data_IF_673234935673
#
_entry.id   IF_673234935673
#
_cell.length_a   1.000
_cell.length_b   1.000
_cell.length_c   1.000
_cell.angle_alpha   90.00
_cell.angle_beta   90.00
_cell.angle_gamma   90.00
#
_symmetry.space_group_name_H-M   'P 1'
#
loop_
_entity.id
_entity.type
_entity.pdbx_description
1 polymer ?
#
# COMPACT_ATOMS: atom_id res chain seq x y z
N UNK A 1 -13.05 -31.10 -17.14
CA UNK A 1 -13.01 -30.11 -16.61
C UNK A 1 -11.78 -29.29 -16.00
N UNK A 2 -10.77 -29.70 -15.91
CA UNK A 2 -10.03 -28.71 -15.03
C UNK A 2 -10.34 -27.27 -14.48
N UNK A 3 -11.17 -27.04 -13.69
CA UNK A 3 -11.26 -25.49 -13.19
C UNK A 3 -9.61 -25.44 -12.80
N UNK A 4 -9.22 -24.39 -13.86
CA UNK A 4 -7.73 -23.43 -13.07
C UNK A 4 -7.74 -22.28 -12.42
N UNK A 5 -8.59 -23.21 -10.97
CA UNK A 5 -8.46 -22.21 -9.53
C UNK A 5 -7.52 -21.24 -8.99
N UNK A 6 -5.97 -21.70 -9.56
CA UNK A 6 -4.98 -21.55 -9.15
C UNK A 6 -4.91 -19.83 -9.96
N UNK A 7 -4.85 -19.97 -11.32
CA UNK A 7 -4.76 -18.86 -12.31
C UNK A 7 -5.71 -17.90 -11.62
N UNK A 8 -7.43 -18.37 -11.42
CA UNK A 8 -7.92 -17.19 -10.67
C UNK A 8 -7.64 -16.85 -9.52
N UNK A 9 -7.60 -17.15 -8.24
CA UNK A 9 -7.03 -16.90 -7.26
C UNK A 9 -5.76 -16.12 -7.59
N UNK A 10 -4.57 -16.44 -7.92
CA UNK A 10 -3.74 -15.07 -8.82
C UNK A 10 -3.75 -14.13 -9.45
N UNK A 11 -5.17 -14.38 -10.16
CA UNK A 11 -5.49 -13.02 -10.72
C UNK A 11 -6.17 -11.80 -9.80
N UNK A 12 -6.51 -12.87 -9.07
CA UNK A 12 -7.35 -11.71 -8.16
C UNK A 12 -6.81 -11.14 -7.17
N UNK A 13 -5.60 -11.73 -6.39
CA UNK A 13 -4.45 -11.08 -5.37
C UNK A 13 -4.15 -10.02 -5.88
N UNK A 14 -3.44 -10.23 -7.31
CA UNK A 14 -2.59 -9.02 -8.25
C UNK A 14 -3.52 -7.97 -8.36
N UNK A 15 -5.07 -7.71 -8.63
CA UNK A 15 -5.99 -7.06 -8.78
C UNK A 15 -5.97 -6.36 -7.11
N UNK A 16 -6.38 -7.24 -6.23
CA UNK A 16 -6.68 -6.80 -4.64
C UNK A 16 -5.08 -5.89 -4.40
N UNK A 17 -4.31 -6.20 -4.54
CA UNK A 17 -3.12 -5.30 -4.06
C UNK A 17 -2.43 -4.33 -5.22
N UNK A 18 -3.32 -4.33 -6.13
CA UNK A 18 -3.23 -2.63 -7.51
C UNK A 18 -4.19 -1.78 -6.85
N UNK A 19 -5.24 -2.40 -6.35
CA UNK A 19 -6.57 -1.62 -5.81
C UNK A 19 -6.25 -1.09 -4.08
N UNK A 20 -5.16 -1.55 -3.43
CA UNK A 20 -5.21 -1.15 -2.27
C UNK A 20 -3.81 -0.30 -2.08
N UNK A 21 -3.32 -0.23 -3.63
CA UNK A 21 -2.06 0.47 -3.70
C UNK A 21 -2.65 2.17 -4.04
N UNK A 22 -3.86 1.55 -5.00
CA UNK A 22 -4.15 2.94 -5.85
C UNK A 22 -4.77 4.02 -4.78
N UNK A 23 -5.73 2.99 -4.21
CA UNK A 23 -6.92 3.95 -2.89
C UNK A 23 -5.59 4.44 -1.56
N UNK A 24 -4.76 3.83 -0.88
CA UNK A 24 -3.95 3.91 -0.47
C UNK A 24 -3.28 5.41 -0.71
N UNK A 25 -2.68 5.90 -1.53
CA UNK A 25 -2.15 6.85 -2.06
C UNK A 25 -2.88 7.99 -2.07
N UNK A 26 -4.25 7.99 -2.29
CA UNK A 26 -5.56 8.87 -2.87
C UNK A 26 -5.46 9.30 -1.64
N UNK A 27 -6.13 8.26 -0.40
CA UNK A 27 -6.47 8.60 0.92
C UNK A 27 -5.09 9.22 1.29
N UNK A 28 -3.97 8.54 1.51
CA UNK A 28 -3.06 9.87 2.01
C UNK A 28 -2.68 11.10 2.09
N UNK A 29 -2.63 11.02 0.59
CA UNK A 29 -2.73 12.67 0.12
C UNK A 29 -3.82 13.56 0.84
N UNK A 30 -4.93 12.74 0.23
CA UNK A 30 -6.14 13.48 0.97
C UNK A 30 -5.80 14.11 2.33
N UNK A 31 -5.64 12.94 3.09
CA UNK A 31 -5.11 13.31 4.70
C UNK A 31 -4.27 14.66 5.14
N UNK A 32 -2.59 14.11 4.23
CA UNK A 32 -1.86 15.13 4.19
C UNK A 32 -2.70 16.55 3.99
N UNK A 33 -3.53 16.91 2.75
CA UNK A 33 -3.77 18.03 2.63
C UNK A 33 -4.54 18.70 3.84
N UNK A 34 -5.19 17.80 4.53
CA UNK A 34 -5.91 18.18 5.72
C UNK A 34 -5.27 18.75 6.92
N UNK A 35 -3.56 18.24 6.30
CA UNK A 35 -2.45 18.13 7.74
C UNK A 35 -3.32 17.05 8.55
N UNK A 36 -4.43 16.06 8.28
CA UNK A 36 -4.58 15.12 9.03
C UNK A 36 -3.63 14.01 9.20
N UNK A 37 -2.50 14.14 9.95
CA UNK A 37 -1.13 13.00 9.73
C UNK A 37 -1.50 11.80 10.28
N UNK A 38 -1.93 11.81 11.50
CA UNK A 38 -2.45 10.54 11.74
C UNK A 38 -2.78 9.70 11.49
N UNK A 39 -4.28 10.24 10.47
CA UNK A 39 -5.19 9.76 9.41
C UNK A 39 -4.55 9.14 8.73
N UNK A 40 -3.48 10.09 8.15
CA UNK A 40 -2.65 9.53 7.09
C UNK A 40 -1.60 8.30 7.37
N UNK A 41 -1.28 8.52 8.34
CA UNK A 41 -0.48 7.41 9.02
C UNK A 41 -0.93 5.61 9.15
N UNK A 42 -2.16 6.30 9.81
CA UNK A 42 -2.99 4.80 10.15
C UNK A 42 -3.51 4.17 8.79
N UNK A 43 -3.82 4.75 7.88
CA UNK A 43 -4.36 4.32 6.28
C UNK A 43 -3.16 3.45 5.53
N UNK A 44 -1.97 4.34 5.92
CA UNK A 44 -0.63 3.52 5.26
C UNK A 44 -0.33 2.29 6.14
N UNK A 45 -0.15 2.29 7.23
CA UNK A 45 -0.21 1.16 8.03
C UNK A 45 -0.92 0.30 7.75
N UNK A 46 -2.44 0.18 7.64
CA UNK A 46 -3.25 -0.53 7.41
C UNK A 46 -3.34 -1.12 5.89
N UNK A 47 -2.54 -0.41 4.95
CA UNK A 47 -2.65 -0.69 3.73
C UNK A 47 -1.22 -1.84 3.94
N UNK A 48 -0.06 -1.59 4.64
CA UNK A 48 1.11 -2.47 4.75
C UNK A 48 0.50 -3.74 5.03
N UNK A 49 -0.20 -3.62 6.08
CA UNK A 49 -0.94 -4.89 6.80
C UNK A 49 -1.73 -5.87 5.84
N UNK A 50 -2.21 -4.95 4.98
CA UNK A 50 -2.85 -5.94 3.92
C UNK A 50 -2.12 -6.25 3.00
N UNK A 51 -0.99 -5.90 2.33
CA UNK A 51 0.06 -6.38 1.31
C UNK A 51 0.78 -7.26 1.70
N UNK A 52 1.51 -7.48 2.74
CA UNK A 52 1.82 -8.29 3.78
C UNK A 52 1.07 -9.39 3.40
N UNK A 53 0.32 -9.64 3.89
CA UNK A 53 -1.08 -11.32 4.08
C UNK A 53 -1.40 -11.15 2.34
N UNK A 54 -1.52 -10.20 1.57
CA UNK A 54 -1.91 -10.67 0.28
C UNK A 54 -0.52 -11.30 -0.31
N UNK A 55 0.57 -10.59 -0.27
CA UNK A 55 1.89 -11.17 -0.70
C UNK A 55 2.13 -12.58 -0.33
N UNK A 56 2.07 -12.93 0.74
CA UNK A 56 2.14 -13.73 1.42
C UNK A 56 1.51 -15.49 0.74
N UNK A 57 0.18 -14.79 0.40
CA UNK A 57 -0.37 -15.81 -0.27
C UNK A 57 0.02 -15.76 -2.22
N UNK A 58 0.66 -14.83 -2.11
CA UNK A 58 0.91 -14.86 -3.87
C UNK A 58 2.39 -15.51 -3.87
N UNK A 59 3.07 -16.58 -3.18
CA UNK A 59 4.35 -17.11 -3.55
C UNK A 59 5.26 -17.45 -4.97
N UNK A 60 4.52 -16.52 -6.05
CA UNK A 60 4.57 -16.74 -7.23
C UNK A 60 5.86 -15.79 -8.29
N UNK A 61 7.20 -16.11 -8.63
CA UNK A 61 7.91 -15.36 -8.36
C UNK A 61 7.58 -15.09 -10.37
N UNK A 62 6.70 -14.08 -10.34
CA UNK A 62 6.50 -13.99 -11.96
C UNK A 62 6.50 -12.15 -12.38
N UNK A 63 6.18 -11.47 -13.31
CA UNK A 63 6.21 -10.37 -13.12
C UNK A 63 5.43 -9.67 -12.82
N UNK A 64 4.04 -9.90 -12.10
CA UNK A 64 3.05 -9.60 -11.30
C UNK A 64 3.59 -9.06 -9.90
N UNK A 65 4.63 -10.66 -9.59
CA UNK A 65 5.69 -10.66 -8.16
C UNK A 65 6.07 -8.82 -8.43
N UNK A 66 7.34 -8.95 -9.88
CA UNK A 66 7.70 -7.71 -9.92
C UNK A 66 7.19 -6.59 -9.40
N UNK A 67 6.04 -6.07 -10.11
CA UNK A 67 5.24 -5.52 -9.76
C UNK A 67 4.73 -4.96 -8.89
N UNK A 68 4.08 -6.12 -7.85
CA UNK A 68 4.00 -5.91 -6.70
C UNK A 68 5.11 -5.77 -5.51
N UNK A 69 6.34 -6.02 -5.61
CA UNK A 69 7.44 -5.25 -5.11
C UNK A 69 7.56 -4.00 -5.02
N UNK A 70 7.60 -3.66 -6.15
CA UNK A 70 7.81 -2.13 -6.86
C UNK A 70 6.50 -1.21 -5.85
N UNK A 71 5.33 -1.43 -6.14
CA UNK A 71 4.31 -0.95 -5.64
C UNK A 71 4.62 -0.82 -3.64
N UNK A 72 4.98 -1.80 -3.27
CA UNK A 72 5.11 -2.16 -2.00
C UNK A 72 6.79 -0.87 -1.25
N UNK A 73 7.46 -1.17 -2.17
CA UNK A 73 8.83 0.22 -2.16
C UNK A 73 8.24 1.49 -2.16
N UNK A 74 7.51 1.69 -3.33
CA UNK A 74 6.73 2.89 -3.38
C UNK A 74 5.55 3.67 -2.04
N UNK A 75 4.95 2.77 -1.59
CA UNK A 75 4.23 2.92 -0.34
C UNK A 75 5.39 3.04 0.52
N UNK A 76 6.35 2.71 0.62
CA UNK A 76 7.79 2.81 2.23
C UNK A 76 7.84 4.21 2.32
N UNK A 77 8.49 4.55 0.76
CA UNK A 77 8.86 5.83 0.28
C UNK A 77 7.82 7.08 0.67
N UNK A 78 6.41 6.81 0.20
CA UNK A 78 5.35 7.38 0.72
C UNK A 78 4.98 8.25 2.08
N UNK A 79 5.18 6.57 3.24
CA UNK A 79 5.19 6.31 4.63
C UNK A 79 6.50 7.47 5.25
N UNK A 80 7.36 7.48 4.79
CA UNK A 80 8.92 8.13 5.29
C UNK A 80 8.67 9.41 5.20
N UNK A 81 7.84 9.83 3.80
CA UNK A 81 7.22 11.45 3.41
C UNK A 81 6.14 12.10 4.61
N UNK A 82 5.43 11.05 4.50
CA UNK A 82 4.17 10.94 5.78
C UNK A 82 4.52 11.82 6.72
N UNK A 83 5.41 10.65 7.63
CA UNK A 83 6.45 10.81 8.30
C UNK A 83 7.13 11.69 9.01
N UNK A 84 7.93 12.65 8.02
CA UNK A 84 8.77 13.56 7.50
C UNK A 84 7.92 14.83 7.70
N UNK A 85 6.39 14.75 6.96
CA UNK A 85 6.00 16.35 7.12
C UNK A 85 5.16 16.36 8.18
N UNK A 86 4.97 15.19 8.94
CA UNK A 86 4.27 15.43 10.99
C UNK A 86 4.76 15.93 11.38
N UNK A 87 6.72 15.28 11.66
CA UNK A 87 7.69 15.78 12.02
C UNK A 87 7.47 17.69 12.33
N UNK A 88 7.68 18.01 10.97
CA UNK A 88 7.65 19.04 10.85
C UNK A 88 6.92 20.15 10.72
N UNK A 89 5.49 19.36 10.79
CA UNK A 89 4.21 20.57 11.70
C UNK A 89 4.61 20.37 13.04
N UNK A 90 4.78 19.25 13.73
CA UNK A 90 5.06 19.46 15.07
C UNK A 90 6.07 20.24 15.32
N UNK A 91 6.66 20.59 14.66
CA UNK A 91 7.90 21.56 15.00
C UNK A 91 7.73 23.11 14.72
N UNK A 92 6.62 22.99 13.82
CA UNK A 92 6.17 24.82 13.30
C UNK A 92 4.88 24.63 14.81
N UNK A 93 4.36 23.96 15.42
CA UNK A 93 3.20 24.55 16.38
C UNK A 93 4.08 24.75 17.80
N UNK A 94 5.30 24.67 17.87
CA UNK A 94 5.69 24.95 19.27
C UNK A 94 6.43 26.49 19.46
#
# INVERSE_FOLDING_TARGET
MIKNSNIYKTIETFKALRYIFNTTKIQCAYFVALNEYDNAIAEINAAFDAFIDLMDSHKKIDLEYFQIQSWYHELLEDKEKILDQAKAASTQAL
#
